data_IF_608457605914
#
_entry.id   IF_608457605914
#
_cell.length_a   1.000
_cell.length_b   1.000
_cell.length_c   1.000
_cell.angle_alpha   90.00
_cell.angle_beta   90.00
_cell.angle_gamma   90.00
#
_symmetry.space_group_name_H-M   'P 1'
#
loop_
_entity.id
_entity.type
_entity.pdbx_description
1 polymer ?
#
# COMPACT_ATOMS: atom_id res chain seq x y z
N UNK A 1 -21.21 9.95 15.52
CA UNK A 1 -19.36 9.69 15.52
C UNK A 1 -19.38 9.62 17.16
N UNK A 2 -19.58 7.91 17.73
CA UNK A 2 -19.91 8.02 19.13
C UNK A 2 -18.93 8.35 20.10
N UNK A 3 -17.61 7.94 19.97
CA UNK A 3 -16.75 8.67 20.65
C UNK A 3 -16.75 10.09 21.06
N UNK A 4 -16.52 10.54 19.99
CA UNK A 4 -16.50 12.31 20.40
C UNK A 4 -17.82 12.85 20.58
N UNK A 5 -18.80 12.41 20.14
CA UNK A 5 -19.75 12.74 21.15
C UNK A 5 -20.02 12.30 22.47
N UNK A 6 -19.67 11.35 22.70
CA UNK A 6 -19.94 10.65 24.18
C UNK A 6 -18.80 11.49 24.94
N UNK A 7 -17.67 11.76 24.74
CA UNK A 7 -16.20 12.13 25.17
C UNK A 7 -16.81 14.24 25.14
N UNK A 8 -17.17 14.75 24.88
CA UNK A 8 -17.83 16.08 24.58
C UNK A 8 -19.14 16.54 25.04
N UNK A 9 -20.27 15.82 25.07
CA UNK A 9 -21.25 16.03 25.10
C UNK A 9 -22.06 16.92 24.04
N UNK A 10 -20.90 16.67 22.76
CA UNK A 10 -21.99 17.92 20.97
C UNK A 10 -22.28 17.02 20.36
N UNK A 11 -22.94 17.10 19.63
CA UNK A 11 -23.76 16.33 18.36
C UNK A 11 -23.08 16.66 17.35
N UNK A 12 -22.62 15.79 16.35
CA UNK A 12 -22.14 16.25 14.94
C UNK A 12 -23.14 16.80 14.11
N UNK A 13 -22.58 18.00 13.41
CA UNK A 13 -23.69 18.61 12.70
C UNK A 13 -24.31 19.89 13.86
N UNK A 14 -24.57 19.78 14.98
CA UNK A 14 -24.95 20.73 16.22
C UNK A 14 -24.02 21.89 16.75
N UNK A 15 -22.70 21.05 17.30
CA UNK A 15 -22.11 21.26 18.17
C UNK A 15 -20.61 21.14 17.61
N UNK A 16 -20.29 20.34 16.19
CA UNK A 16 -18.76 19.92 16.24
C UNK A 16 -19.02 19.40 14.79
N UNK A 17 -18.52 19.53 13.69
CA UNK A 17 -18.22 18.76 12.62
C UNK A 17 -16.96 18.22 11.86
N UNK A 18 -17.04 17.41 11.26
CA UNK A 18 -16.09 16.09 11.10
C UNK A 18 -15.35 16.08 9.56
N UNK A 19 -14.06 16.14 9.72
CA UNK A 19 -13.60 16.27 8.34
C UNK A 19 -12.36 15.13 7.80
N UNK A 20 -12.09 14.60 6.80
CA UNK A 20 -11.39 13.50 6.99
C UNK A 20 -10.40 13.92 5.55
N UNK A 21 -8.59 13.92 5.69
CA UNK A 21 -8.18 13.98 4.77
C UNK A 21 -7.14 12.94 4.61
N UNK A 22 -6.98 12.05 4.02
CA UNK A 22 -5.87 10.73 4.06
C UNK A 22 -4.78 11.14 3.94
N UNK A 23 -3.72 10.91 4.42
CA UNK A 23 -2.48 11.11 4.42
C UNK A 23 -1.72 10.38 3.04
N UNK A 24 -1.04 11.18 1.85
CA UNK A 24 -0.45 10.22 1.25
C UNK A 24 0.98 10.63 0.29
N UNK A 25 2.01 11.37 1.54
CA UNK A 25 2.62 11.58 1.68
C UNK A 25 3.60 10.18 1.74
N UNK A 26 4.97 10.17 0.71
CA UNK A 26 5.68 8.93 0.82
C UNK A 26 6.86 9.47 1.19
N UNK A 27 7.60 8.84 2.61
CA UNK A 27 8.44 9.35 3.44
C UNK A 27 10.01 9.58 2.18
N UNK A 28 10.72 10.39 2.03
CA UNK A 28 11.93 10.47 1.17
C UNK A 28 11.60 10.59 -0.34
N UNK A 29 10.44 10.63 -0.37
CA UNK A 29 10.33 11.66 -1.66
C UNK A 29 10.11 12.96 -1.84
N UNK A 30 11.07 13.84 -2.50
CA UNK A 30 11.64 14.93 -2.42
C UNK A 30 10.92 16.03 -4.22
N UNK A 31 9.95 14.80 -4.62
CA UNK A 31 9.35 15.54 -6.05
C UNK A 31 7.94 15.31 -5.35
N UNK A 32 7.72 14.47 -4.88
CA UNK A 32 6.31 14.62 -4.22
C UNK A 32 5.92 14.51 -3.11
N UNK A 33 6.64 15.97 -2.46
CA UNK A 33 6.39 16.56 -1.47
C UNK A 33 4.60 16.77 -0.51
N UNK A 34 4.84 17.44 0.49
CA UNK A 34 2.87 17.50 0.96
C UNK A 34 1.92 18.67 -0.08
N UNK A 35 3.29 19.55 -0.48
CA UNK A 35 2.68 21.25 -1.11
C UNK A 35 2.60 20.51 -2.22
N UNK A 36 2.91 19.78 -3.16
CA UNK A 36 2.94 19.25 -4.58
C UNK A 36 2.06 17.98 -4.79
N UNK A 37 1.67 17.33 -3.78
CA UNK A 37 0.54 16.01 -4.00
C UNK A 37 -1.26 16.71 -3.83
N UNK A 38 -1.81 16.40 -4.58
CA UNK A 38 -3.19 16.66 -4.49
C UNK A 38 -3.78 15.96 -3.12
N UNK A 39 -4.33 16.99 -2.46
CA UNK A 39 -4.99 16.12 -1.14
C UNK A 39 -6.69 15.89 -1.41
N UNK A 40 -6.69 15.14 -1.04
CA UNK A 40 -8.21 14.10 -0.87
C UNK A 40 -9.28 14.86 0.14
N UNK A 41 -10.36 15.20 0.64
CA UNK A 41 -10.91 15.77 2.00
C UNK A 41 -12.28 15.35 1.11
N UNK A 42 -12.98 15.26 2.53
CA UNK A 42 -14.48 15.20 2.51
C UNK A 42 -14.73 15.50 3.78
N UNK A 43 -16.02 15.96 4.44
CA UNK A 43 -16.37 16.38 5.63
C UNK A 43 -17.76 16.14 5.62
N UNK A 44 -18.40 15.74 7.10
CA UNK A 44 -19.51 15.77 7.75
C UNK A 44 -21.40 16.59 7.04
N UNK A 45 -20.29 17.72 6.35
CA UNK A 45 -21.43 18.70 6.01
C UNK A 45 -20.35 19.69 4.58
N UNK A 46 -21.59 20.43 3.92
CA UNK A 46 -20.75 21.47 2.83
C UNK A 46 -19.95 22.26 3.38
N UNK A 47 -20.18 23.15 4.56
CA UNK A 47 -19.78 24.06 5.31
C UNK A 47 -18.35 23.59 5.98
N UNK A 48 -18.40 22.61 6.83
CA UNK A 48 -16.97 21.83 6.93
C UNK A 48 -16.09 21.65 5.59
N UNK A 49 -16.48 20.58 4.48
CA UNK A 49 -16.13 20.49 3.44
C UNK A 49 -15.24 21.42 2.71
N UNK A 50 -16.14 22.77 2.58
CA UNK A 50 -15.15 24.22 2.18
C UNK A 50 -14.48 24.44 3.44
N UNK A 51 -14.27 24.68 4.53
CA UNK A 51 -13.42 24.97 5.41
C UNK A 51 -12.26 24.32 5.56
N UNK A 52 -12.35 22.55 5.23
CA UNK A 52 -11.43 21.70 5.08
C UNK A 52 -10.69 22.31 4.02
N UNK A 53 -10.90 22.36 2.62
CA UNK A 53 -10.40 22.26 1.13
C UNK A 53 -10.14 23.70 1.07
N UNK A 54 -10.13 25.09 1.93
CA UNK A 54 -9.71 25.76 2.04
C UNK A 54 -8.41 25.80 2.90
N UNK A 55 -8.49 25.19 3.63
CA UNK A 55 -7.60 25.04 4.73
C UNK A 55 -6.09 24.20 4.01
N UNK A 56 -6.50 23.39 3.32
CA UNK A 56 -5.49 22.43 2.77
C UNK A 56 -5.22 23.75 1.12
N UNK A 57 -5.63 23.93 0.68
CA UNK A 57 -5.72 24.72 -0.25
C UNK A 57 -4.92 26.01 -0.09
N UNK A 58 -4.94 26.63 1.20
CA UNK A 58 -3.75 27.59 1.77
C UNK A 58 -1.99 27.04 1.88
N UNK A 59 -1.72 25.69 1.59
CA UNK A 59 -0.68 25.26 2.01
C UNK A 59 -0.28 23.86 0.54
N UNK A 60 -1.55 24.03 -0.25
CA UNK A 60 -0.94 22.86 -0.91
C UNK A 60 -1.10 22.96 -2.55
N UNK A 61 -0.24 22.90 -3.32
CA UNK A 61 -0.11 23.94 -4.61
C UNK A 61 -1.10 23.52 -5.85
N UNK A 62 -1.06 21.64 -5.77
CA UNK A 62 -1.39 20.75 -6.36
C UNK A 62 -2.77 20.60 -6.28
N UNK A 63 -3.47 21.53 -5.52
CA UNK A 63 -4.78 21.52 -5.33
C UNK A 63 -5.65 20.41 -4.52
N UNK A 64 -6.46 20.66 -4.40
CA UNK A 64 -7.58 19.99 -3.14
C UNK A 64 -9.08 19.19 -4.12
N UNK A 65 -9.14 17.86 -4.24
CA UNK A 65 -10.23 17.07 -4.67
C UNK A 65 -11.06 16.64 -3.51
N UNK A 66 -12.25 17.31 -3.51
CA UNK A 66 -13.51 17.01 -2.77
C UNK A 66 -13.83 15.55 -2.80
N UNK A 67 -13.78 14.61 -2.34
CA UNK A 67 -14.64 13.26 -2.20
C UNK A 67 -16.08 13.29 -2.38
N UNK A 68 -16.69 12.81 -3.10
CA UNK A 68 -18.53 12.97 -2.69
C UNK A 68 -18.65 12.27 -0.85
N UNK A 69 -17.67 11.70 -0.30
CA UNK A 69 -18.36 11.71 1.19
C UNK A 69 -17.22 10.93 2.03
N UNK A 70 -16.95 10.45 3.14
CA UNK A 70 -15.30 10.24 3.85
C UNK A 70 -15.51 9.19 4.01
N UNK A 71 -16.45 8.27 3.44
CA UNK A 71 -16.37 6.96 3.27
C UNK A 71 -15.42 6.53 1.88
N UNK A 72 -15.80 7.45 0.57
CA UNK A 72 -15.02 7.52 -0.59
C UNK A 72 -13.42 7.52 -0.13
N UNK A 73 -13.39 8.93 0.33
CA UNK A 73 -12.31 9.33 0.58
C UNK A 73 -11.40 8.46 1.56
N UNK A 74 -12.00 7.77 2.51
CA UNK A 74 -11.35 6.39 2.97
C UNK A 74 -11.46 5.20 2.21
N UNK A 75 -11.66 4.91 1.29
CA UNK A 75 -11.89 3.65 0.64
C UNK A 75 -10.97 3.89 -0.62
N UNK A 76 -10.33 5.34 -0.98
CA UNK A 76 -9.51 6.05 -1.81
C UNK A 76 -8.22 5.50 -1.32
N UNK A 77 -7.80 5.87 0.23
CA UNK A 77 -6.39 5.35 0.76
C UNK A 77 -6.38 4.06 0.38
N UNK A 78 -7.25 3.28 1.42
CA UNK A 78 -7.02 1.81 0.86
C UNK A 78 -6.91 1.37 -0.58
N UNK A 79 -7.51 1.28 -1.38
CA UNK A 79 -7.41 0.88 -2.65
C UNK A 79 -6.35 1.33 -3.31
N UNK A 80 -5.23 2.68 -2.94
CA UNK A 80 -4.17 3.03 -3.29
C UNK A 80 -2.98 1.68 -2.81
N UNK A 81 -3.12 1.61 -1.59
CA UNK A 81 -2.18 0.31 -0.37
C UNK A 81 -2.03 -1.11 -1.34
N UNK A 82 -3.74 -1.28 -1.23
CA UNK A 82 -4.22 -2.77 -1.82
C UNK A 82 -3.76 -2.88 -3.97
N UNK A 83 -4.01 -1.93 -4.24
CA UNK A 83 -3.26 -1.90 -5.66
C UNK A 83 -1.67 -2.26 -5.59
N UNK A 84 -1.09 -1.58 -4.90
CA UNK A 84 0.51 -1.56 -4.92
C UNK A 84 1.29 -2.83 -4.31
N UNK A 85 0.07 -3.57 -3.12
CA UNK A 85 0.15 -4.85 -3.06
C UNK A 85 0.42 -6.02 -3.91
N UNK A 86 -0.85 -5.65 -4.34
CA UNK A 86 -1.44 -6.90 -5.62
C UNK A 86 -0.56 -7.05 -6.87
N UNK A 87 -0.11 -5.67 -7.08
CA UNK A 87 1.00 -5.82 -8.27
C UNK A 87 2.00 -5.96 -7.87
N UNK A 88 3.36 -6.15 -6.89
CA UNK A 88 3.99 -6.43 -6.74
C UNK A 88 3.94 -7.77 -5.80
N UNK A 89 2.58 -8.21 -5.64
CA UNK A 89 2.35 -9.88 -5.45
C UNK A 89 2.69 -10.91 -6.90
N UNK A 90 2.03 -10.07 -8.08
CA UNK A 90 2.21 -9.92 -9.16
C UNK A 90 3.51 -10.41 -9.64
N UNK A 91 4.36 -9.55 -9.70
CA UNK A 91 5.73 -9.47 -9.70
C UNK A 91 6.19 -10.68 -8.98
N UNK A 92 5.74 -10.65 -7.95
CA UNK A 92 7.32 -12.24 -6.98
C UNK A 92 6.44 -12.99 -7.88
N UNK A 93 5.32 -13.30 -7.79
CA UNK A 93 4.67 -15.11 -8.06
C UNK A 93 5.48 -14.85 -10.01
N UNK A 94 5.36 -13.81 -10.46
CA UNK A 94 6.26 -14.37 -12.22
C UNK A 94 7.61 -14.32 -11.91
N UNK A 95 8.64 -13.65 -10.35
CA UNK A 95 9.90 -13.98 -10.59
C UNK A 95 9.86 -15.24 -9.82
N UNK A 96 9.12 -16.00 -9.26
CA UNK A 96 8.92 -17.57 -8.99
C UNK A 96 8.84 -18.20 -9.91
N UNK A 97 8.38 -17.99 -11.43
CA UNK A 97 7.85 -19.10 -11.92
C UNK A 97 9.26 -18.84 -12.93
N UNK A 98 9.21 -17.43 -13.75
CA UNK A 98 10.68 -17.44 -14.35
C UNK A 98 11.79 -17.82 -13.72
N UNK A 99 12.10 -17.93 -12.32
CA UNK A 99 13.16 -18.53 -12.26
C UNK A 99 12.98 -20.38 -12.00
N UNK A 100 12.01 -20.57 -12.17
CA UNK A 100 11.53 -21.44 -12.08
C UNK A 100 12.03 -22.98 -14.04
N UNK A 101 11.77 -21.81 -14.64
CA UNK A 101 12.02 -21.37 -16.27
C UNK A 101 13.61 -21.24 -16.62
N UNK A 102 14.28 -20.80 -15.79
CA UNK A 102 15.53 -20.76 -16.35
C UNK A 102 15.51 -19.03 -17.01
N UNK A 103 14.61 -18.24 -16.88
CA UNK A 103 13.77 -16.95 -17.57
C UNK A 103 14.75 -15.65 -16.39
N UNK A 104 15.44 -14.63 -16.58
CA UNK A 104 15.95 -13.77 -15.74
C UNK A 104 14.46 -12.88 -15.65
N UNK A 105 14.02 -12.36 -14.70
CA UNK A 105 12.77 -11.67 -15.13
C UNK A 105 13.18 -10.11 -14.86
N UNK A 106 14.22 -10.03 -14.58
CA UNK A 106 15.04 -8.41 -14.99
C UNK A 106 14.83 -8.24 -16.78
N UNK A 107 14.83 -9.40 -17.51
CA UNK A 107 14.76 -9.04 -18.74
C UNK A 107 13.63 -9.33 -19.45
N UNK A 108 12.35 -10.50 -18.37
CA UNK A 108 11.01 -9.86 -19.08
C UNK A 108 10.91 -8.41 -18.58
N UNK A 109 11.13 -8.01 -17.35
CA UNK A 109 10.35 -7.18 -16.97
C UNK A 109 10.99 -5.50 -17.94
N UNK A 110 12.36 -5.65 -18.38
CA UNK A 110 12.54 -4.43 -18.77
C UNK A 110 12.13 -4.96 -20.70
N UNK A 111 11.47 -6.15 -20.89
CA UNK A 111 10.87 -6.06 -22.42
C UNK A 111 9.22 -5.59 -22.11
N UNK A 112 8.85 -6.38 -21.22
CA UNK A 112 7.70 -5.63 -20.88
C UNK A 112 7.16 -4.12 -20.40
N UNK A 113 8.62 -3.61 -19.93
CA UNK A 113 8.30 -2.17 -19.83
C UNK A 113 8.60 -0.95 -21.02
N UNK A 114 8.66 -1.87 -22.04
CA UNK A 114 8.51 -1.19 -23.64
C UNK A 114 7.13 -0.39 -23.87
N UNK A 115 6.22 -1.56 -23.30
CA UNK A 115 5.02 -1.23 -23.66
C UNK A 115 4.47 0.07 -22.98
N UNK A 116 3.74 1.13 -23.37
CA UNK A 116 3.40 2.62 -22.97
C UNK A 116 2.21 2.43 -22.35
N UNK A 117 1.59 1.26 -21.75
CA UNK A 117 0.42 1.32 -20.91
C UNK A 117 0.75 -0.13 -19.67
N UNK A 118 2.29 0.11 -19.80
CA UNK A 118 2.94 -1.46 -18.58
C UNK A 118 3.25 -0.48 -17.26
N UNK A 119 3.00 -1.32 -16.02
CA UNK A 119 2.96 -0.54 -15.04
C UNK A 119 4.08 -1.08 -14.44
N UNK A 120 5.11 -0.20 -14.20
CA UNK A 120 6.71 -0.93 -13.75
C UNK A 120 6.85 -1.45 -12.76
N UNK A 121 5.92 -2.31 -12.07
CA UNK A 121 6.15 -3.10 -10.61
C UNK A 121 7.53 -3.52 -10.57
N UNK A 122 8.10 -3.94 -9.74
CA UNK A 122 9.48 -4.76 -9.09
C UNK A 122 8.97 -5.86 -8.16
N UNK A 123 9.42 -7.24 -8.26
CA UNK A 123 9.62 -7.65 -6.85
C UNK A 123 9.82 -7.85 -6.07
N UNK A 124 9.96 -8.05 -5.17
CA UNK A 124 10.34 -7.95 -3.66
C UNK A 124 9.82 -7.83 -2.14
N UNK A 125 10.36 -7.86 -1.42
CA UNK A 125 9.68 -8.10 0.42
C UNK A 125 8.60 -6.92 0.57
N UNK A 126 7.79 -7.12 1.01
CA UNK A 126 6.68 -6.37 1.29
C UNK A 126 7.26 -5.83 3.08
N UNK A 127 6.98 -4.43 3.11
CA UNK A 127 7.52 -4.32 5.08
C UNK A 127 6.45 -3.07 4.86
N UNK A 128 6.72 -2.42 5.97
CA UNK A 128 6.03 -1.45 6.14
C UNK A 128 4.36 -1.34 7.26
N UNK A 129 4.22 -0.07 7.39
CA UNK A 129 2.95 -0.60 8.05
C UNK A 129 1.36 -0.43 7.09
N UNK A 130 1.43 0.46 6.11
CA UNK A 130 0.33 0.45 5.41
C UNK A 130 0.40 -0.49 4.43
N UNK A 131 1.17 -0.79 3.54
CA UNK A 131 0.85 -2.47 2.53
C UNK A 131 0.78 -3.36 3.04
N UNK A 132 1.34 -3.47 4.25
CA UNK A 132 1.15 -4.84 4.76
C UNK A 132 0.19 -5.31 5.73
N UNK A 133 -0.85 -3.86 5.83
CA UNK A 133 -1.88 -4.09 6.86
C UNK A 133 -3.34 -3.29 6.16
N UNK A 134 -3.02 -2.82 5.15
CA UNK A 134 -4.03 -1.85 4.93
C UNK A 134 -5.22 -3.11 3.71
N UNK A 135 -4.43 -3.31 3.31
CA UNK A 135 -5.34 -4.63 2.79
C UNK A 135 -6.41 -5.66 3.24
N UNK A 136 -5.60 -6.17 5.05
CA UNK A 136 -6.81 -6.74 5.75
C UNK A 136 -7.66 -5.53 6.25
N UNK A 137 -8.00 -4.64 6.16
CA UNK A 137 -9.10 -3.53 6.93
C UNK A 137 -10.23 -3.89 6.00
N UNK A 138 -9.36 -4.03 4.43
CA UNK A 138 -11.13 -4.09 3.13
C UNK A 138 -11.19 -5.61 3.59
N UNK A 139 -10.05 -6.65 3.85
CA UNK A 139 -10.91 -8.15 4.10
C UNK A 139 -11.87 -8.38 4.87
N UNK A 140 -11.15 -7.54 6.02
CA UNK A 140 -11.93 -7.67 7.45
C UNK A 140 -13.71 -7.18 7.30
N UNK A 141 -13.61 -5.79 6.59
CA UNK A 141 -14.67 -4.98 6.39
C UNK A 141 -15.66 -6.09 5.29
N UNK A 142 -15.14 -6.21 4.47
CA UNK A 142 -15.27 -8.00 3.52
C UNK A 142 -16.31 -8.67 4.06
N UNK A 143 -15.37 -9.18 5.23
CA UNK A 143 -15.78 -10.37 5.50
C UNK A 143 -17.37 -10.53 6.66
N UNK A 144 -17.29 -8.98 7.58
CA UNK A 144 -18.43 -8.16 8.10
C UNK A 144 -19.72 -7.85 6.76
N UNK A 145 -19.77 -8.09 6.11
CA UNK A 145 -20.58 -8.24 4.56
C UNK A 145 -20.96 -9.48 4.33
N UNK A 146 -20.39 -10.33 4.58
CA UNK A 146 -20.83 -11.88 3.94
C UNK A 146 -19.77 -12.13 2.20
N UNK A 147 -18.86 -11.01 2.44
CA UNK A 147 -18.09 -11.34 1.08
C UNK A 147 -16.38 -11.49 1.49
N UNK A 148 -15.53 -12.36 0.78
CA UNK A 148 -14.77 -13.02 0.57
C UNK A 148 -13.47 -12.73 -0.03
N UNK A 149 -12.63 -11.79 0.04
CA UNK A 149 -12.02 -11.06 -1.35
C UNK A 149 -10.73 -11.73 -1.85
N UNK A 150 -10.83 -12.66 -2.90
CA UNK A 150 -10.36 -13.88 -3.12
C UNK A 150 -8.75 -13.44 -3.41
N UNK A 151 -9.16 -11.88 -4.58
CA UNK A 151 -7.62 -11.50 -4.77
C UNK A 151 -6.43 -11.04 -4.14
N UNK A 152 -7.46 -10.06 -3.31
CA UNK A 152 -6.18 -9.00 -1.86
C UNK A 152 -6.14 -10.26 -0.99
N UNK A 153 -6.60 -11.39 -0.77
CA UNK A 153 -6.20 -12.69 0.43
C UNK A 153 -4.88 -13.22 -0.83
N UNK A 154 -5.22 -13.55 -1.57
CA UNK A 154 -4.26 -14.46 -2.95
C UNK A 154 -2.67 -13.67 -3.19
N UNK A 155 -3.15 -12.52 -3.21
CA UNK A 155 -1.74 -11.21 -3.15
C UNK A 155 -0.91 -11.25 -2.05
N UNK A 156 -2.22 -10.83 -0.57
CA UNK A 156 -0.95 -11.34 0.57
C UNK A 156 -0.13 -12.34 0.85
N UNK A 157 -1.13 -13.20 0.54
CA UNK A 157 -0.13 -14.74 0.76
C UNK A 157 1.15 -14.65 -0.09
N UNK A 158 0.60 -14.76 -1.38
CA UNK A 158 2.26 -14.36 -1.79
C UNK A 158 3.32 -13.53 -1.74
N UNK A 159 2.53 -12.27 -1.19
CA UNK A 159 3.97 -11.54 -0.57
C UNK A 159 4.51 -11.88 0.61
N UNK A 160 4.41 -12.41 1.39
CA UNK A 160 4.38 -13.06 2.63
C UNK A 160 4.89 -13.91 2.81
N UNK A 161 4.76 -15.44 2.01
CA UNK A 161 5.62 -16.44 1.43
C UNK A 161 7.22 -15.66 0.68
N UNK A 162 7.26 -15.21 0.29
CA UNK A 162 8.70 -14.33 -0.11
C UNK A 162 9.58 -14.71 0.56
N UNK A 163 9.85 -14.50 1.93
CA UNK A 163 11.00 -14.14 3.00
C UNK A 163 11.07 -15.95 2.95
N UNK A 164 10.59 -16.68 2.86
CA UNK A 164 10.57 -18.21 3.28
C UNK A 164 11.17 -18.64 1.71
N UNK A 165 10.40 -18.44 0.59
CA UNK A 165 11.03 -18.75 -0.25
C UNK A 165 12.21 -18.22 -0.82
N UNK A 166 13.18 -16.85 -0.60
CA UNK A 166 14.26 -16.40 -1.14
C UNK A 166 15.35 -17.37 0.45
N UNK A 167 15.04 -17.39 1.64
CA UNK A 167 15.65 -18.40 2.57
C UNK A 167 16.06 -19.55 1.79
N UNK A 168 14.91 -20.22 1.40
CA UNK A 168 14.78 -21.68 0.83
C UNK A 168 16.12 -21.54 -0.04
N UNK A 169 15.90 -20.84 -1.16
CA UNK A 169 16.82 -20.53 -2.40
C UNK A 169 18.73 -20.17 -1.87
N UNK A 170 18.45 -19.70 -0.81
CA UNK A 170 19.92 -19.47 -0.29
C UNK A 170 20.43 -20.52 0.57
N UNK A 171 19.91 -21.51 0.81
CA UNK A 171 19.59 -22.98 1.41
C UNK A 171 19.94 -23.94 0.44
N UNK A 172 19.30 -23.71 -0.50
CA UNK A 172 19.15 -24.59 -1.60
C UNK A 172 21.24 -24.33 -2.58
N UNK A 173 21.21 -23.47 -2.71
CA UNK A 173 22.40 -22.64 -3.28
C UNK A 173 23.62 -22.88 -2.30
N UNK A 174 23.95 -22.72 -0.99
CA UNK A 174 25.13 -23.64 -0.18
C UNK A 174 24.70 -25.00 -0.24
N UNK A 175 23.40 -26.00 -0.44
CA UNK A 175 23.53 -27.29 -0.63
C UNK A 175 24.30 -26.99 -2.18
N UNK A 176 24.28 -27.02 -2.90
CA UNK A 176 24.76 -27.39 -4.62
C UNK A 176 26.62 -26.47 -4.42
N UNK A 177 26.61 -25.44 -3.46
CA UNK A 177 28.50 -25.21 -3.33
C UNK A 177 29.11 -26.08 -2.62
N UNK A 178 28.41 -27.20 -1.71
CA UNK A 178 29.24 -28.58 -0.35
C UNK A 178 29.46 -27.26 0.88
N UNK A 179 28.97 -26.06 0.77
CA UNK A 179 29.44 -25.16 2.27
C UNK A 179 28.28 -26.44 3.28
N UNK A 180 29.07 -26.07 4.85
CA UNK A 180 28.93 -26.52 5.49
C UNK A 180 27.39 -26.13 6.12
N UNK A 181 26.91 -27.30 7.30
CA UNK A 181 25.49 -26.78 7.46
C UNK A 181 25.12 -26.18 8.91
N UNK A 182 24.66 -25.33 9.66
CA UNK A 182 24.17 -24.40 9.14
C UNK A 182 25.45 -23.26 8.50
N UNK A 183 24.82 -22.80 7.39
CA UNK A 183 25.83 -21.41 6.69
C UNK A 183 25.63 -20.03 7.64
N UNK A 184 26.86 -19.80 7.57
CA UNK A 184 26.97 -18.80 8.10
C UNK A 184 26.87 -17.34 6.72
N UNK A 185 25.63 -16.84 6.92
CA UNK A 185 25.07 -15.69 6.40
C UNK A 185 24.86 -14.37 6.75
N UNK A 186 26.09 -13.31 6.05
CA UNK A 186 25.59 -11.79 6.06
C UNK A 186 24.14 -11.11 5.47
N UNK A 187 23.48 -10.40 6.41
CA UNK A 187 22.37 -9.69 6.12
C UNK A 187 22.85 -8.45 5.65
N UNK A 188 22.71 -7.92 4.23
CA UNK A 188 23.37 -6.35 4.05
C UNK A 188 22.06 -5.75 3.76
N UNK A 189 21.39 -4.74 4.89
CA UNK A 189 20.15 -4.19 5.05
C UNK A 189 19.31 -4.83 5.82
N UNK A 190 18.75 -3.80 6.60
CA UNK A 190 17.27 -4.44 7.69
C UNK A 190 16.67 -4.02 7.54
N UNK A 191 16.25 -2.81 7.11
CA UNK A 191 15.04 -1.71 6.39
C UNK A 191 14.16 -2.11 5.78
N UNK A 192 13.07 -2.17 5.73
CA UNK A 192 12.40 -2.24 4.56
C UNK A 192 12.56 -1.63 3.39
N UNK A 193 13.14 0.04 3.23
CA UNK A 193 13.08 0.45 2.48
C UNK A 193 14.75 1.09 2.44
N UNK A 194 15.44 1.34 1.30
CA UNK A 194 16.75 2.13 1.65
C UNK A 194 16.47 3.65 1.53
#
# INVERSE_FOLDING_TARGET
MPFLEAGSGLKLGEGFEVGYSPERINPGDKVHDFTTITKVVSASSEVATRTLADLYASVVKAGVHIAPSIKAAEAAKVIENTQRDLNIALMNELAILFHAMGIDTRDVLAGASTKWNFLPFQPGLVGGHCIGVDPYYLTHKAHEIGLTPQVILAGRGTNEAMPAFIAGKIIQSCVKLGRSMPPKIAILGLTYKA
#
